data_IF_543681096272
#
_entry.id   IF_543681096272
#
_cell.length_a   1.000
_cell.length_b   1.000
_cell.length_c   1.000
_cell.angle_alpha   90.00
_cell.angle_beta   90.00
_cell.angle_gamma   90.00
#
_symmetry.space_group_name_H-M   'P 1'
#
loop_
_entity.id
_entity.type
_entity.pdbx_description
1 polymer ?
#
# COMPACT_ATOMS: atom_id res chain seq x y z
N UNK A 1 2.62 0.72 -10.35
CA UNK A 1 2.26 1.83 -10.13
C UNK A 1 2.52 2.05 -8.31
N UNK A 2 3.07 3.55 -7.80
CA UNK A 2 3.64 3.44 -6.55
C UNK A 2 2.61 4.51 -5.90
N UNK A 3 2.22 4.41 -4.74
CA UNK A 3 1.19 5.46 -4.12
C UNK A 3 2.15 5.79 -2.97
N UNK A 4 1.73 7.25 -2.56
CA UNK A 4 2.23 7.48 -0.75
C UNK A 4 0.77 7.37 -0.09
N UNK A 5 1.37 6.89 1.27
CA UNK A 5 0.61 6.67 2.22
C UNK A 5 1.06 7.39 3.15
N UNK A 6 -0.34 8.02 3.99
CA UNK A 6 0.15 8.65 5.69
C UNK A 6 0.97 7.46 6.39
N UNK A 7 1.87 7.99 7.05
CA UNK A 7 2.67 6.72 7.69
C UNK A 7 1.81 6.58 8.92
N UNK A 8 1.49 5.52 9.46
CA UNK A 8 1.00 4.45 10.51
C UNK A 8 2.20 3.44 11.43
N UNK A 9 2.08 4.09 12.68
CA UNK A 9 2.89 3.32 13.68
C UNK A 9 2.40 1.46 13.98
N UNK A 10 1.06 1.69 13.05
CA UNK A 10 0.65 0.29 13.74
C UNK A 10 0.95 -0.57 12.36
N UNK A 11 1.64 0.11 11.39
CA UNK A 11 2.01 -0.87 10.08
C UNK A 11 0.81 -0.75 9.40
N UNK A 12 0.23 -0.04 9.47
CA UNK A 12 -1.04 0.10 8.34
C UNK A 12 -2.54 -0.75 8.48
N UNK A 13 -2.11 -1.77 9.78
CA UNK A 13 -2.76 -2.74 10.16
C UNK A 13 -4.19 -2.80 11.22
N UNK A 14 -4.30 -1.63 11.76
CA UNK A 14 -5.12 -1.02 12.89
C UNK A 14 -5.36 0.78 12.73
N UNK A 15 -6.56 0.67 13.47
CA UNK A 15 -7.26 1.79 13.17
C UNK A 15 -5.91 2.99 13.82
N UNK A 16 -5.71 3.84 13.19
CA UNK A 16 -4.61 4.86 14.04
C UNK A 16 -4.68 6.02 13.31
N UNK A 17 -4.78 7.34 14.77
CA UNK A 17 -4.07 8.69 13.73
C UNK A 17 -3.05 8.88 14.59
N UNK A 18 -2.60 9.68 13.19
CA UNK A 18 -0.62 10.05 13.44
C UNK A 18 -0.73 11.80 13.68
N UNK A 19 -1.16 12.88 14.75
CA UNK A 19 -0.64 13.85 14.47
C UNK A 19 0.49 14.25 14.08
N UNK A 20 1.39 13.24 13.64
CA UNK A 20 2.93 13.85 13.51
C UNK A 20 3.05 14.05 11.68
N UNK A 21 1.68 13.13 11.26
CA UNK A 21 1.73 12.67 9.85
C UNK A 21 2.25 13.77 8.50
N UNK A 22 2.58 14.01 7.95
CA UNK A 22 2.61 15.24 6.71
C UNK A 22 1.94 15.43 6.27
N UNK A 23 0.95 14.63 5.96
CA UNK A 23 -0.51 14.86 5.27
C UNK A 23 -1.00 15.56 6.25
N UNK A 24 -2.16 16.63 5.30
CA UNK A 24 -2.78 17.40 6.03
C UNK A 24 -4.28 16.41 6.47
N UNK A 25 -4.46 16.14 5.17
CA UNK A 25 -6.01 14.98 4.99
C UNK A 25 -5.96 14.06 6.34
N UNK A 26 -4.74 13.42 6.70
CA UNK A 26 -4.62 12.39 7.94
C UNK A 26 -3.88 13.28 9.32
N UNK A 27 -3.91 14.49 9.42
CA UNK A 27 -3.80 15.42 10.63
C UNK A 27 -5.23 15.78 10.79
N UNK A 28 -5.70 14.94 12.25
CA UNK A 28 -7.02 15.07 12.23
C UNK A 28 -7.41 14.41 13.18
N UNK A 29 -9.21 14.54 13.75
CA UNK A 29 -9.72 14.01 14.89
C UNK A 29 -10.10 12.16 14.57
N UNK A 30 -9.90 12.41 12.97
CA UNK A 30 -10.49 10.91 12.32
C UNK A 30 -9.04 10.53 11.81
N UNK A 31 -9.19 9.26 11.61
CA UNK A 31 -7.42 8.04 10.90
C UNK A 31 -8.17 8.53 9.72
N UNK A 32 -7.12 8.17 9.20
CA UNK A 32 -7.28 7.91 7.46
C UNK A 32 -7.45 6.59 6.80
N UNK A 33 -8.28 6.47 5.99
CA UNK A 33 -8.39 5.48 5.44
C UNK A 33 -7.69 4.29 4.97
N UNK A 34 -5.92 4.78 4.64
CA UNK A 34 -4.44 4.35 4.31
C UNK A 34 -4.63 3.73 5.26
N UNK A 35 -4.66 3.24 6.98
CA UNK A 35 -4.10 3.19 8.23
C UNK A 35 -4.64 1.75 8.36
N UNK A 36 -5.43 0.68 7.29
CA UNK A 36 -5.92 -0.57 7.18
C UNK A 36 -5.81 -1.10 5.63
N UNK A 37 -4.59 -0.78 4.88
CA UNK A 37 -3.92 -1.02 4.15
C UNK A 37 -3.55 -2.06 4.10
N UNK A 38 -2.95 -2.82 5.04
CA UNK A 38 -2.51 -4.01 5.42
C UNK A 38 -2.87 -4.73 6.62
N UNK A 39 -4.48 -4.51 6.78
CA UNK A 39 -5.32 -5.95 7.33
C UNK A 39 -6.09 -6.35 6.31
N UNK A 40 -5.78 -7.57 6.30
CA UNK A 40 -6.15 -7.97 4.81
C UNK A 40 -7.21 -9.14 5.64
N UNK A 41 -8.58 -8.69 6.94
CA UNK A 41 -8.99 -9.11 7.78
C UNK A 41 -10.41 -8.48 7.88
N UNK A 42 -10.28 -7.28 7.28
CA UNK A 42 -11.59 -6.06 7.34
C UNK A 42 -12.87 -6.35 7.29
N UNK A 43 -13.32 -6.05 8.90
CA UNK A 43 -15.39 -6.47 8.53
C UNK A 43 -15.79 -5.04 8.65
N UNK A 44 -16.68 -5.39 8.25
CA UNK A 44 -18.06 -3.58 8.38
C UNK A 44 -18.69 -4.03 9.62
N UNK A 45 -19.26 -2.90 9.93
CA UNK A 45 -20.06 -2.77 11.77
C UNK A 45 -20.71 -3.93 11.72
N UNK A 46 -21.27 -4.62 10.54
CA UNK A 46 -22.73 -5.72 10.90
C UNK A 46 -21.55 -6.76 10.90
N UNK A 47 -20.35 -6.90 11.09
CA UNK A 47 -19.38 -8.02 10.62
C UNK A 47 -19.35 -8.72 9.69
N UNK A 48 -19.63 -8.20 8.43
CA UNK A 48 -19.96 -8.91 7.20
C UNK A 48 -18.21 -8.10 6.69
N UNK A 49 -18.08 -9.62 5.64
CA UNK A 49 -16.19 -9.34 5.45
C UNK A 49 -16.31 -7.69 4.05
N UNK A 50 -15.51 -7.43 4.79
CA UNK A 50 -14.67 -6.09 3.58
C UNK A 50 -13.66 -6.78 2.65
N UNK A 51 -12.61 -7.26 3.32
CA UNK A 51 -12.21 -8.57 2.43
C UNK A 51 -12.49 -9.92 2.50
N UNK A 52 -12.48 -10.37 1.53
CA UNK A 52 -12.30 -12.00 1.13
C UNK A 52 -11.01 -12.82 1.36
N UNK A 53 -11.79 -14.32 1.49
CA UNK A 53 -10.51 -14.76 1.53
C UNK A 53 -9.57 -14.85 0.06
N UNK A 54 -9.73 -14.01 -1.07
CA UNK A 54 -8.94 -13.81 -1.83
C UNK A 54 -8.84 -12.74 -2.39
N UNK A 55 -9.42 -11.48 -1.97
CA UNK A 55 -9.64 -9.84 -2.47
C UNK A 55 -9.09 -9.07 -0.98
N UNK A 56 -8.10 -8.46 -1.09
CA UNK A 56 -7.83 -7.50 -0.20
C UNK A 56 -8.51 -5.84 -0.62
N UNK A 57 -8.95 -5.49 -0.01
CA UNK A 57 -9.12 -3.46 -0.09
C UNK A 57 -8.37 -3.03 0.42
N UNK A 58 -8.04 -1.30 -0.44
CA UNK A 58 -7.14 -0.34 0.53
C UNK A 58 -7.68 0.75 -0.38
N UNK A 59 -6.97 1.99 0.31
CA UNK A 59 -7.21 3.36 -0.08
C UNK A 59 -6.14 4.03 -0.35
N UNK A 60 -5.93 4.39 -1.36
CA UNK A 60 -5.11 5.72 -0.84
C UNK A 60 -5.28 7.39 -1.88
N UNK A 61 -5.06 8.01 -0.62
CA UNK A 61 -5.56 9.60 -1.48
C UNK A 61 -4.52 10.35 -2.50
N UNK A 62 -6.03 10.48 -3.46
CA UNK A 62 -5.35 11.48 -4.82
C UNK A 62 -6.31 12.41 -5.03
N UNK A 63 -5.66 13.40 -5.89
CA UNK A 63 -6.67 14.56 -6.43
C UNK A 63 -7.18 14.02 -8.30
N UNK A 64 -6.69 13.13 -8.92
CA UNK A 64 -6.82 12.40 -10.00
C UNK A 64 -6.96 10.99 -9.83
N UNK A 65 -7.75 10.58 -10.81
CA UNK A 65 -7.83 8.74 -11.16
C UNK A 65 -6.43 8.64 -12.09
N UNK A 66 -6.04 6.94 -11.41
CA UNK A 66 -4.87 6.81 -12.52
C UNK A 66 -5.20 6.10 -13.49
N UNK A 67 -5.42 7.25 -14.68
CA UNK A 67 -5.97 6.89 -15.69
C UNK A 67 -5.25 5.63 -17.19
N UNK A 68 -3.55 5.82 -16.35
CA UNK A 68 -2.53 4.55 -17.34
C UNK A 68 -2.75 3.45 -16.67
N UNK A 69 -3.54 3.17 -15.20
CA UNK A 69 -3.27 2.23 -14.48
C UNK A 69 -3.95 1.37 -15.37
N UNK A 70 -3.12 -0.15 -15.58
CA UNK A 70 -4.28 -1.40 -16.30
C UNK A 70 -4.71 -2.18 -15.31
N UNK A 71 -5.78 -3.03 -15.23
CA UNK A 71 -6.15 -3.64 -14.21
C UNK A 71 -5.49 -4.65 -14.37
N UNK A 72 -5.02 -5.61 -12.92
CA UNK A 72 -4.60 -6.36 -12.78
C UNK A 72 -3.00 -6.59 -12.74
N UNK A 73 -2.65 -4.88 -12.18
CA UNK A 73 -1.42 -4.14 -12.46
C UNK A 73 -0.73 -4.72 -10.79
N UNK A 74 0.00 -4.01 -10.75
CA UNK A 74 1.49 -3.88 -9.39
C UNK A 74 0.99 -2.73 -8.85
N UNK A 75 0.55 -2.28 -7.17
CA UNK A 75 0.30 -1.24 -7.07
C UNK A 75 1.64 -1.18 -5.67
N UNK A 76 3.10 -0.72 -5.43
CA UNK A 76 3.64 -0.20 -4.32
C UNK A 76 3.23 0.63 -3.47
N UNK A 77 3.37 0.59 -2.43
CA UNK A 77 2.92 1.28 -1.48
C UNK A 77 4.42 2.49 -0.87
N UNK A 78 4.45 3.56 -1.03
CA UNK A 78 5.26 4.22 -0.52
C UNK A 78 4.85 5.19 1.11
N UNK A 79 5.72 5.45 2.06
CA UNK A 79 5.36 6.26 2.92
C UNK A 79 6.55 6.72 3.73
N UNK A 80 6.37 8.13 4.03
CA UNK A 80 7.21 9.03 4.84
C UNK A 80 7.57 8.51 6.32
N UNK A 81 8.51 8.05 6.97
CA UNK A 81 8.25 7.92 8.31
C UNK A 81 8.11 9.55 9.49
N UNK A 82 7.49 9.86 9.94
CA UNK A 82 7.24 10.51 11.05
C UNK A 82 8.46 10.66 12.68
N UNK A 83 8.95 9.42 12.17
CA UNK A 83 9.96 9.36 13.22
C UNK A 83 11.80 10.13 12.50
N UNK A 84 12.04 9.46 11.61
CA UNK A 84 13.66 9.46 10.93
C UNK A 84 12.89 10.21 9.87
N UNK A 85 11.76 10.98 9.42
CA UNK A 85 11.69 11.73 8.33
C UNK A 85 12.01 11.34 7.01
N UNK A 86 12.23 10.04 7.01
CA UNK A 86 12.63 9.16 5.61
C UNK A 86 11.60 8.45 4.93
N UNK A 87 11.91 8.22 3.37
CA UNK A 87 10.74 7.73 2.65
C UNK A 87 11.67 6.10 2.49
N UNK A 88 10.00 5.20 2.39
CA UNK A 88 10.18 3.95 3.10
C UNK A 88 9.17 3.84 1.90
N UNK A 89 9.24 2.51 0.97
CA UNK A 89 8.21 1.31 0.08
C UNK A 89 8.28 0.10 1.43
N UNK A 90 6.78 0.13 1.37
CA UNK A 90 6.84 -0.40 2.69
C UNK A 90 5.53 -1.87 2.50
N UNK A 91 5.16 -1.94 1.19
CA UNK A 91 4.26 -3.36 0.26
C UNK A 91 4.12 -3.07 -0.60
N UNK A 92 3.28 -4.16 -1.25
CA UNK A 92 2.80 -4.17 -2.72
C UNK A 92 1.42 -4.78 -2.86
N UNK A 93 0.30 -4.89 -3.26
CA UNK A 93 -0.66 -5.04 -3.96
C UNK A 93 -0.23 -6.00 -5.64
N UNK A 94 -0.70 -7.13 -5.66
CA UNK A 94 -0.38 -7.77 -6.85
C UNK A 94 -2.12 -7.77 -7.46
N UNK A 95 -2.04 -7.99 -9.04
CA UNK A 95 -2.88 -7.71 -9.64
C UNK A 95 -4.16 -6.80 -9.09
N UNK A 96 -3.79 -6.03 -9.00
CA UNK A 96 -4.12 -4.49 -8.14
C UNK A 96 -5.61 -3.98 -9.27
N UNK A 97 -6.42 -3.73 -8.78
CA UNK A 97 -7.39 -3.36 -9.56
C UNK A 97 -7.72 -1.64 -8.94
N UNK A 98 -7.84 -0.66 -9.71
CA UNK A 98 -8.68 0.59 -9.12
C UNK A 98 -10.34 0.56 -9.44
N UNK A 99 -10.97 0.41 -8.26
CA UNK A 99 -12.17 0.57 -8.10
C UNK A 99 -13.04 1.86 -8.71
N UNK A 100 -14.19 1.22 -9.54
CA UNK A 100 -14.30 2.90 -9.88
C UNK A 100 -15.15 3.83 -9.28
N UNK A 101 -15.61 3.61 -8.22
CA UNK A 101 -15.93 4.59 -7.23
C UNK A 101 -15.58 4.13 -5.93
N UNK A 102 -15.17 5.18 -5.31
CA UNK A 102 -15.52 5.00 -3.49
C UNK A 102 -16.79 3.78 -3.32
N UNK A 103 -15.75 3.07 -1.82
CA UNK A 103 -16.80 1.71 -1.86
C UNK A 103 -16.91 1.94 -0.51
N UNK A 104 -18.07 3.10 0.04
CA UNK A 104 -18.37 3.17 1.48
C UNK A 104 -18.38 1.69 1.67
N UNK A 105 -18.27 1.37 3.15
CA UNK A 105 -18.73 0.34 4.21
C UNK A 105 -18.58 0.62 5.30
N UNK A 106 -19.72 0.84 6.20
CA UNK A 106 -19.81 1.01 7.73
C UNK A 106 -18.58 0.62 8.30
N UNK A 107 -17.84 1.06 9.40
CA UNK A 107 -16.31 0.92 9.90
C UNK A 107 -16.51 1.98 10.80
N UNK A 108 -16.71 1.47 12.23
CA UNK A 108 -16.17 2.44 13.40
C UNK A 108 -15.25 2.99 13.74
N UNK A 109 -14.91 4.44 13.80
CA UNK A 109 -13.91 4.87 13.87
C UNK A 109 -13.10 5.92 12.81
N UNK A 110 -13.81 5.70 11.30
CA UNK A 110 -13.15 6.62 11.11
C UNK A 110 -14.48 7.96 10.58
N UNK A 111 -13.98 8.88 9.85
CA UNK A 111 -15.21 10.06 9.60
C UNK A 111 -16.71 9.20 9.26
N UNK A 112 -17.56 9.77 9.89
CA UNK A 112 -19.31 9.06 9.39
C UNK A 112 -18.70 8.27 9.63
N UNK A 113 -18.50 7.29 10.63
CA UNK A 113 -18.17 5.77 10.41
C UNK A 113 -18.12 5.20 9.21
N UNK A 114 -17.60 5.50 8.18
CA UNK A 114 -17.41 4.93 6.92
C UNK A 114 -15.87 4.42 6.56
N UNK A 115 -15.74 3.19 6.15
CA UNK A 115 -14.28 2.90 5.42
C UNK A 115 -14.40 3.17 3.96
N UNK A 116 -13.20 4.32 3.22
CA UNK A 116 -13.55 3.97 1.83
C UNK A 116 -12.68 3.59 1.47
N UNK A 117 -12.68 2.75 0.29
CA UNK A 117 -11.54 1.90 -0.76
C UNK A 117 -11.70 2.64 -2.59
N UNK A 118 -10.84 2.24 -2.34
CA UNK A 118 -10.61 2.80 -3.99
C UNK A 118 -9.49 1.89 -4.70
N UNK A 119 -8.67 0.63 -4.11
CA UNK A 119 -8.06 -0.22 -4.73
C UNK A 119 -8.23 -1.71 -4.14
N UNK A 120 -8.41 -2.53 -4.89
CA UNK A 120 -8.20 -3.99 -4.59
C UNK A 120 -6.70 -4.71 -4.70
N UNK A 121 -6.71 -5.79 -4.14
CA UNK A 121 -5.30 -6.45 -4.91
C UNK A 121 -5.50 -8.10 -4.28
N UNK A 122 -5.18 -9.18 -4.80
CA UNK A 122 -5.30 -10.46 -4.73
C UNK A 122 -4.48 -11.09 -3.24
N UNK A 123 -5.10 -11.20 -2.43
CA UNK A 123 -4.45 -11.47 -0.93
C UNK A 123 -3.36 -12.37 -1.41
N UNK A 124 -3.28 -13.72 -1.78
CA UNK A 124 -2.18 -14.23 -2.40
C UNK A 124 -0.93 -13.75 -2.90
N UNK A 125 -1.19 -12.10 -3.63
CA UNK A 125 -0.35 -12.05 -4.35
C UNK A 125 0.14 -10.06 -3.62
N UNK A 126 -0.14 -10.29 -2.10
CA UNK A 126 -0.44 -8.60 -1.61
C UNK A 126 0.60 -8.49 -0.31
N UNK A 127 1.41 -7.95 0.03
CA UNK A 127 1.87 -7.92 1.29
C UNK A 127 2.16 -6.45 1.96
N UNK A 128 2.59 -6.73 3.23
CA UNK A 128 3.60 -5.67 3.79
C UNK A 128 4.87 -6.82 3.84
N UNK A 129 5.70 -5.14 3.70
CA UNK A 129 7.44 -5.83 3.47
C UNK A 129 7.71 -5.84 4.82
N UNK A 130 8.78 -7.09 5.08
CA UNK A 130 9.45 -6.86 6.33
C UNK A 130 9.85 -5.63 6.66
N UNK A 131 10.14 -5.23 8.10
CA UNK A 131 11.08 -4.52 8.68
C UNK A 131 12.56 -4.76 8.78
N UNK A 132 13.49 -3.93 8.55
CA UNK A 132 13.59 -2.96 8.60
C UNK A 132 12.78 -2.79 6.81
N UNK A 133 12.03 -1.56 6.29
CA UNK A 133 11.72 -1.27 5.26
C UNK A 133 12.55 -0.72 3.98
N UNK A 134 12.44 -1.16 2.82
CA UNK A 134 13.00 -0.38 1.94
C UNK A 134 13.40 1.00 1.97
N UNK A 135 13.89 1.65 1.82
CA UNK A 135 14.67 3.27 2.06
C UNK A 135 14.58 3.55 0.14
N UNK A 136 13.79 4.81 0.18
CA UNK A 136 13.67 5.16 -1.25
C UNK A 136 14.78 5.63 -1.67
N UNK A 137 16.25 5.98 -0.99
CA UNK A 137 17.00 6.62 -1.60
C UNK A 137 17.66 5.88 -3.07
N UNK A 138 17.37 4.58 -3.09
CA UNK A 138 18.16 3.52 -3.98
C UNK A 138 16.94 3.64 -4.90
N UNK A 139 15.84 4.01 -5.37
CA UNK A 139 14.84 4.29 -6.26
C UNK A 139 14.58 5.43 -6.59
N UNK A 140 14.38 6.92 -6.33
CA UNK A 140 14.23 8.24 -6.54
C UNK A 140 15.21 9.11 -7.53
N UNK A 141 15.79 7.70 -8.12
CA UNK A 141 16.73 8.65 -9.44
C UNK A 141 17.39 10.01 -8.89
N UNK A 142 17.02 11.05 -10.02
CA UNK A 142 17.05 12.33 -9.18
C UNK A 142 16.29 13.18 -8.46
N UNK A 143 15.47 12.48 -8.30
CA UNK A 143 14.32 13.32 -7.69
C UNK A 143 14.22 13.47 -6.06
N UNK A 144 13.44 14.69 -5.44
CA UNK A 144 13.76 14.70 -4.14
C UNK A 144 13.06 13.50 -3.18
N UNK A 145 11.82 13.28 -3.89
CA UNK A 145 11.24 12.05 -3.31
C UNK A 145 10.69 10.70 -4.03
N UNK A 146 10.61 10.09 -3.73
CA UNK A 146 9.76 8.85 -5.21
C UNK A 146 8.45 8.87 -5.61
N UNK A 147 7.66 9.44 -4.75
CA UNK A 147 6.57 9.95 -4.53
C UNK A 147 6.00 11.42 -4.23
N UNK A 148 5.02 12.17 -4.86
CA UNK A 148 4.37 13.40 -4.37
C UNK A 148 3.56 12.77 -3.02
N UNK A 149 3.56 13.92 -2.37
CA UNK A 149 2.70 14.00 -0.71
C UNK A 149 1.18 13.43 -1.12
N UNK A 150 1.14 13.35 -1.97
CA UNK A 150 -0.45 12.81 -2.54
C UNK A 150 -0.59 12.42 -3.82
N UNK A 151 -1.47 10.87 -3.89
CA UNK A 151 -1.53 10.39 -4.99
C UNK A 151 -0.21 9.33 -5.72
N UNK A 152 -0.42 9.17 -6.74
CA UNK A 152 0.83 8.46 -6.94
C UNK A 152 1.92 8.76 -8.22
N UNK A 153 2.46 7.42 -8.40
CA UNK A 153 3.47 7.46 -9.58
C UNK A 153 3.74 6.65 -10.52
N UNK A 154 3.93 6.41 -12.00
CA UNK A 154 3.93 5.36 -12.34
C UNK A 154 5.47 4.91 -12.47
N UNK A 155 6.23 3.71 -12.41
CA UNK A 155 7.09 3.16 -12.31
C UNK A 155 7.19 2.42 -13.63
N UNK A 156 8.48 2.33 -14.00
CA UNK A 156 9.13 1.35 -15.25
C UNK A 156 9.09 -0.19 -14.30
N UNK A 157 9.17 -0.95 -15.54
CA UNK A 157 9.08 -2.45 -15.17
C UNK A 157 10.32 -3.26 -14.30
N UNK A 158 10.87 -2.42 -15.20
CA UNK A 158 12.79 -2.36 -14.34
C UNK A 158 12.70 -2.30 -12.92
N UNK A 159 11.76 -1.11 -12.65
CA UNK A 159 11.84 -0.49 -11.01
C UNK A 159 11.05 -1.14 -10.29
N UNK A 160 10.25 -1.92 -10.51
CA UNK A 160 8.94 -2.38 -9.66
C UNK A 160 9.87 -3.67 -9.34
N UNK A 161 10.29 -4.59 -10.55
CA UNK A 161 11.28 -5.63 -10.25
C UNK A 161 12.51 -5.48 -9.47
N UNK A 162 12.90 -4.44 -9.16
CA UNK A 162 14.51 -4.16 -8.83
C UNK A 162 13.49 -4.48 -7.05
N UNK A 163 12.70 -3.36 -6.84
CA UNK A 163 12.60 -3.65 -5.38
C UNK A 163 11.54 -4.85 -4.97
N UNK A 164 11.26 -5.33 -5.73
CA UNK A 164 10.69 -6.69 -5.50
C UNK A 164 11.76 -7.95 -4.95
N UNK A 165 12.73 -7.33 -6.21
CA UNK A 165 13.67 -8.67 -5.65
C UNK A 165 14.77 -7.92 -4.13
N UNK A 166 15.19 -6.62 -3.55
CA UNK A 166 15.84 -6.33 -2.69
C UNK A 166 15.04 -6.76 -2.08
N UNK A 167 13.33 -6.65 -1.73
CA UNK A 167 12.87 -7.52 -0.81
C UNK A 167 12.91 -8.90 -0.52
N UNK A 168 13.03 -9.41 -1.62
CA UNK A 168 12.97 -11.15 -1.41
C UNK A 168 14.05 -11.18 -0.88
N UNK A 169 15.32 -10.71 -1.06
CA UNK A 169 16.75 -10.82 -0.31
C UNK A 169 16.11 -10.55 0.90
N UNK A 170 15.70 -8.90 1.62
CA UNK A 170 15.45 -8.89 3.09
C UNK A 170 14.98 -10.20 3.52
N UNK A 171 14.00 -10.84 3.04
CA UNK A 171 12.81 -11.68 3.74
C UNK A 171 13.98 -13.05 3.72
N UNK A 172 14.88 -13.59 2.70
CA UNK A 172 15.96 -14.79 2.94
C UNK A 172 16.73 -14.12 4.47
N UNK A 173 17.10 -13.17 4.42
CA UNK A 173 18.03 -12.57 6.01
C UNK A 173 16.99 -12.68 6.79
N UNK A 174 15.86 -12.33 7.18
CA UNK A 174 14.90 -12.48 8.02
C UNK A 174 14.58 -13.24 8.43
N UNK A 175 14.29 -14.92 7.27
CA UNK A 175 13.85 -15.94 7.53
C UNK A 175 12.26 -16.09 7.51
N UNK A 176 11.78 -14.82 6.69
CA UNK A 176 10.21 -14.40 6.56
C UNK A 176 9.76 -15.06 4.98
N UNK A 177 9.70 -16.46 5.49
CA UNK A 177 9.27 -17.39 4.06
C UNK A 177 7.93 -17.42 3.79
N UNK A 178 6.84 -16.83 4.20
CA UNK A 178 5.65 -16.77 3.79
C UNK A 178 5.49 -15.38 2.97
N UNK A 179 6.13 -13.85 3.22
CA UNK A 179 6.57 -13.15 1.98
C UNK A 179 7.41 -13.61 0.91
N UNK A 180 8.17 -14.35 1.58
CA UNK A 180 9.06 -15.11 0.29
C UNK A 180 8.42 -15.40 -0.90
N UNK A 181 7.22 -16.17 -0.63
CA UNK A 181 6.78 -17.15 -1.14
C UNK A 181 5.68 -16.05 -2.14
N UNK A 182 5.15 -14.99 -1.49
CA UNK A 182 4.47 -13.84 -2.53
C UNK A 182 5.00 -13.69 -3.33
N UNK A 183 6.52 -12.98 -3.14
CA UNK A 183 7.23 -12.04 -4.15
C UNK A 183 7.59 -13.13 -4.97
N UNK A 184 8.36 -14.05 -5.23
CA UNK A 184 8.48 -15.05 -6.03
C UNK A 184 7.04 -14.83 -6.98
N UNK A 185 6.18 -15.38 -6.85
CA UNK A 185 4.76 -14.88 -7.38
C UNK A 185 4.76 -13.67 -8.16
N UNK A 186 4.83 -12.94 -7.49
CA UNK A 186 5.00 -11.29 -7.82
C UNK A 186 6.10 -10.99 -9.34
N UNK A 187 7.37 -11.37 -8.80
CA UNK A 187 8.50 -11.48 -9.62
C UNK A 187 8.03 -12.30 -10.95
N UNK A 188 6.90 -13.53 -11.10
CA UNK A 188 6.89 -14.18 -12.39
C UNK A 188 5.79 -13.53 -12.72
N UNK A 189 4.79 -12.66 -11.95
CA UNK A 189 3.55 -12.38 -12.79
C UNK A 189 4.39 -10.92 -13.82
N UNK A 190 4.96 -10.12 -12.99
CA UNK A 190 6.32 -8.66 -13.68
C UNK A 190 6.77 -9.08 -14.64
N UNK A 191 7.51 -10.05 -14.45
CA UNK A 191 8.32 -10.91 -15.66
C UNK A 191 7.25 -10.66 -17.25
N UNK A 192 6.12 -11.41 -16.56
CA UNK A 192 5.20 -11.72 -18.09
C UNK A 192 3.94 -10.17 -18.44
N UNK A 193 4.33 -9.62 -17.82
CA UNK A 193 3.70 -7.84 -18.40
C UNK A 193 4.48 -7.00 -19.07
N UNK A 194 3.72 -7.18 -20.05
CA UNK A 194 4.50 -6.11 -21.33
C UNK A 194 5.62 -4.64 -21.23
#
# INVERSE_FOLDING_TARGET
MIVNLAWSDNRWQQVSVNQKVGHSYAKGTYPPHECLNFDFRKKDNLGSAIDTSSTVHGYFQSHVTPKRFVNKGMIFFYSRSTVDHKGYIVGVYGEATLVSHWFPRGYVGFEKNEFLSNISGEVAKSTLFVDPYLTETPYKGTEKRLVGQVGFRYIKKSLALRILHDELNACKTSGNQGIAIKLNKLINDAQGLP
#
